data_IF_903532576695
#
_entry.id   IF_903532576695
#
_cell.length_a   1.000
_cell.length_b   1.000
_cell.length_c   1.000
_cell.angle_alpha   90.00
_cell.angle_beta   90.00
_cell.angle_gamma   90.00
#
_symmetry.space_group_name_H-M   'P 1'
#
loop_
_entity.id
_entity.type
_entity.pdbx_description
1 polymer ?
#
# COMPACT_ATOMS: atom_id res chain seq x y z
N UNK A 1 -15.23 -25.10 -9.74
CA UNK A 1 -15.98 -25.08 -8.67
C UNK A 1 -15.59 -25.09 -7.48
N UNK A 2 -15.09 -23.90 -6.94
CA UNK A 2 -14.94 -22.79 -5.80
C UNK A 2 -14.40 -21.36 -6.37
N UNK A 3 -15.62 -20.85 -5.70
CA UNK A 3 -16.07 -19.17 -5.70
C UNK A 3 -17.54 -19.47 -5.00
N UNK A 4 -17.70 -18.33 -4.32
CA UNK A 4 -18.51 -18.03 -3.15
C UNK A 4 -18.29 -18.61 -1.97
N UNK A 5 -17.66 -17.48 -1.11
CA UNK A 5 -17.61 -18.05 0.12
C UNK A 5 -17.71 -15.97 0.73
N UNK A 6 -18.22 -15.32 0.41
CA UNK A 6 -18.07 -13.73 0.94
C UNK A 6 -19.75 -13.34 0.77
N UNK A 7 -20.38 -14.35 0.83
CA UNK A 7 -22.45 -14.00 0.36
C UNK A 7 -23.18 -14.98 1.51
N UNK A 8 -22.77 -14.62 3.14
CA UNK A 8 -23.94 -15.06 3.61
C UNK A 8 -23.38 -14.19 5.25
N UNK A 9 -24.30 -13.24 5.79
CA UNK A 9 -25.78 -13.77 5.81
C UNK A 9 -26.09 -12.02 6.30
N UNK A 10 -27.35 -11.61 6.57
CA UNK A 10 -28.09 -10.88 7.67
C UNK A 10 -29.75 -10.97 6.75
N UNK A 11 -30.38 -11.51 6.85
CA UNK A 11 -32.16 -12.02 7.16
C UNK A 11 -32.43 -11.88 8.58
N UNK A 12 -32.25 -10.76 9.48
CA UNK A 12 -33.22 -11.03 10.82
C UNK A 12 -34.34 -10.34 10.47
N UNK A 13 -35.56 -11.09 11.16
CA UNK A 13 -36.49 -11.04 11.30
C UNK A 13 -37.18 -9.75 12.21
N UNK A 14 -37.93 -9.33 11.87
CA UNK A 14 -38.39 -8.06 12.65
C UNK A 14 -39.29 -8.63 13.74
N UNK A 15 -39.33 -8.54 14.95
CA UNK A 15 -40.45 -8.81 16.20
C UNK A 15 -40.00 -7.39 16.99
N UNK A 16 -41.15 -7.15 17.46
CA UNK A 16 -41.91 -6.13 18.05
C UNK A 16 -41.26 -5.42 18.79
N UNK A 17 -41.38 -3.48 18.48
CA UNK A 17 -40.80 -2.89 19.21
C UNK A 17 -42.21 -2.89 20.68
N UNK A 18 -41.84 -2.66 21.55
CA UNK A 18 -43.04 -2.20 22.43
C UNK A 18 -41.34 -0.81 23.51
N UNK A 19 -42.49 0.01 23.46
CA UNK A 19 -41.92 1.84 23.45
C UNK A 19 -41.92 1.82 25.33
N UNK A 20 -40.97 2.39 26.07
CA UNK A 20 -41.09 3.60 26.93
C UNK A 20 -40.18 4.33 27.25
N UNK A 21 -40.27 5.90 27.52
CA UNK A 21 -39.75 6.79 27.59
C UNK A 21 -38.81 5.92 29.03
N UNK A 22 -37.30 7.33 28.96
CA UNK A 22 -37.00 7.34 30.72
C UNK A 22 -35.43 8.22 30.23
N UNK A 23 -35.33 9.42 31.29
CA UNK A 23 -34.19 10.35 31.00
C UNK A 23 -33.08 9.79 31.66
N UNK A 24 -31.69 10.42 31.08
CA UNK A 24 -30.68 10.83 31.14
C UNK A 24 -29.50 9.66 32.43
N UNK A 25 -28.47 9.19 32.02
CA UNK A 25 -27.96 9.26 32.45
C UNK A 25 -25.99 9.26 31.18
N UNK A 26 -25.62 10.74 32.19
CA UNK A 26 -23.97 10.79 31.73
C UNK A 26 -23.38 9.80 32.29
N UNK A 27 -22.75 8.91 31.60
CA UNK A 27 -21.33 7.96 31.96
C UNK A 27 -20.42 8.08 31.10
N UNK A 28 -18.80 8.83 32.05
CA UNK A 28 -18.05 8.72 31.62
C UNK A 28 -17.37 8.43 30.36
N UNK A 29 -16.25 9.18 30.04
CA UNK A 29 -15.20 10.29 29.65
C UNK A 29 -14.64 9.00 29.87
N UNK A 30 -14.36 7.83 29.51
CA UNK A 30 -12.62 6.97 29.32
C UNK A 30 -11.66 8.06 28.59
N UNK A 31 -11.04 7.88 29.65
CA UNK A 31 -9.45 8.89 29.54
C UNK A 31 -9.02 8.14 28.10
N UNK A 32 -8.55 9.35 26.99
CA UNK A 32 -7.88 9.50 26.19
C UNK A 32 -6.45 9.35 26.62
N UNK A 33 -6.17 8.44 26.41
CA UNK A 33 -4.25 8.56 26.38
C UNK A 33 -3.66 9.57 25.29
N UNK A 34 -2.53 10.22 26.31
CA UNK A 34 -1.93 11.28 25.33
C UNK A 34 -0.98 11.08 24.70
N UNK A 35 -0.58 9.90 24.19
CA UNK A 35 1.00 9.67 22.91
C UNK A 35 0.28 9.45 21.70
N UNK A 36 -1.07 9.62 20.84
CA UNK A 36 -1.45 9.38 19.85
C UNK A 36 -1.19 10.54 18.74
N UNK A 37 -0.21 11.07 18.22
CA UNK A 37 -0.41 12.22 17.44
C UNK A 37 -1.17 11.59 15.98
N UNK A 38 -1.80 10.35 16.15
CA UNK A 38 -2.43 9.56 14.86
C UNK A 38 -3.82 9.34 16.12
N UNK A 39 -4.46 10.16 16.34
CA UNK A 39 -5.43 9.62 16.75
C UNK A 39 -6.83 9.71 16.26
N UNK A 40 -6.68 9.22 14.90
CA UNK A 40 -8.15 9.35 14.16
C UNK A 40 -7.96 7.22 13.90
N UNK A 41 -8.80 7.03 14.07
CA UNK A 41 -9.43 5.40 13.73
C UNK A 41 -9.71 5.61 12.52
N UNK A 42 -8.83 5.30 11.33
CA UNK A 42 -9.73 4.90 10.38
C UNK A 42 -10.92 4.12 9.98
N UNK A 43 -11.69 3.82 8.91
CA UNK A 43 -12.26 3.20 8.64
C UNK A 43 -11.86 1.74 8.41
N UNK A 44 -11.74 0.89 8.66
CA UNK A 44 -11.75 -0.43 8.43
C UNK A 44 -11.63 -0.95 6.98
N UNK A 45 -11.04 -1.23 6.03
CA UNK A 45 -10.90 -2.30 4.94
C UNK A 45 -11.66 -3.11 4.93
N UNK A 46 -12.08 -4.27 5.93
CA UNK A 46 -13.02 -4.97 5.45
C UNK A 46 -14.24 -4.11 5.66
N UNK A 47 -14.89 -3.16 6.22
CA UNK A 47 -16.23 -2.95 6.43
C UNK A 47 -16.70 -2.30 4.95
N UNK A 48 -15.36 -1.91 3.98
CA UNK A 48 -15.69 -1.25 2.94
C UNK A 48 -16.53 -2.17 2.36
N UNK A 49 -17.47 -2.04 1.55
CA UNK A 49 -18.65 -2.68 0.81
C UNK A 49 -18.72 -2.73 -0.42
N UNK A 50 -18.19 -3.81 -1.48
CA UNK A 50 -17.55 -4.14 -2.70
C UNK A 50 -16.34 -3.93 -2.57
N UNK A 51 -15.80 -3.72 -4.20
CA UNK A 51 -14.59 -3.23 -4.77
C UNK A 51 -13.47 -3.87 -4.28
N UNK A 52 -13.47 -5.33 -4.47
CA UNK A 52 -13.29 -6.64 -3.93
C UNK A 52 -11.69 -6.51 -5.19
N UNK A 53 -11.79 -6.31 -5.91
CA UNK A 53 -10.59 -6.40 -6.74
C UNK A 53 -9.39 -5.41 -6.16
N UNK A 54 -9.87 -4.52 -5.95
CA UNK A 54 -9.01 -3.16 -5.35
C UNK A 54 -8.60 -3.62 -3.90
N UNK A 55 -9.52 -4.34 -2.90
CA UNK A 55 -9.06 -5.16 -1.60
C UNK A 55 -8.26 -5.77 -1.38
N UNK A 56 -8.30 -6.50 -3.25
CA UNK A 56 -7.58 -7.79 -3.34
C UNK A 56 -5.62 -7.35 -3.43
N UNK A 57 -5.89 -6.38 -4.47
CA UNK A 57 -5.07 -5.79 -4.75
C UNK A 57 -3.85 -5.38 -3.04
N UNK A 58 -4.81 -4.35 -2.63
CA UNK A 58 -4.14 -3.91 -1.89
C UNK A 58 -3.12 -4.84 -0.91
N UNK A 59 -4.28 -6.26 -0.67
CA UNK A 59 -3.83 -6.68 -0.05
C UNK A 59 -2.25 -7.67 -0.68
N UNK A 60 -2.60 -8.00 -1.64
CA UNK A 60 -1.32 -8.07 -2.77
C UNK A 60 -0.07 -7.15 -2.40
N UNK A 61 0.25 -5.91 -2.56
CA UNK A 61 0.88 -4.99 -2.11
C UNK A 61 1.45 -4.65 -0.97
N UNK A 62 0.49 -5.16 0.39
CA UNK A 62 0.71 -5.74 1.42
C UNK A 62 1.84 -6.58 1.59
N UNK A 63 1.74 -7.81 0.77
CA UNK A 63 2.35 -8.84 1.10
C UNK A 63 3.84 -9.00 0.12
N UNK A 64 4.11 -8.24 -1.07
CA UNK A 64 5.11 -7.91 -2.25
C UNK A 64 5.06 -6.46 -2.19
N UNK A 65 5.94 -5.81 -1.36
CA UNK A 65 6.00 -3.98 -1.27
C UNK A 65 6.63 -3.65 -2.51
N UNK A 66 7.05 -4.99 -3.63
CA UNK A 66 8.33 -4.75 -4.53
C UNK A 66 7.18 -5.07 -6.45
N UNK A 67 6.05 -5.30 -5.71
CA UNK A 67 5.59 -5.86 -6.45
C UNK A 67 5.07 -4.51 -8.05
N UNK A 68 5.62 -3.16 -7.58
CA UNK A 68 5.53 -1.96 -8.75
C UNK A 68 4.78 -0.62 -8.21
N UNK A 69 3.86 -1.27 -6.90
CA UNK A 69 2.54 -0.09 -7.01
C UNK A 69 1.28 -0.48 -7.15
N UNK A 70 0.26 0.58 -6.98
CA UNK A 70 -1.19 0.08 -7.13
C UNK A 70 -2.03 1.30 -7.35
N UNK A 71 -2.24 1.53 -9.02
CA UNK A 71 -3.06 2.50 -9.19
C UNK A 71 -4.36 2.64 -9.09
N UNK A 72 -5.16 3.29 -8.43
CA UNK A 72 -6.48 3.65 -8.19
C UNK A 72 -7.24 4.50 -9.05
N UNK A 73 -7.69 4.09 -10.16
CA UNK A 73 -9.32 5.54 -10.72
C UNK A 73 -10.08 5.26 -10.45
N UNK A 74 -10.77 6.41 -10.05
CA UNK A 74 -12.39 6.60 -9.63
C UNK A 74 -12.10 8.19 -9.83
N UNK A 75 -14.08 8.35 -9.64
CA UNK A 75 -14.67 9.80 -9.52
C UNK A 75 -15.03 9.99 -8.09
N UNK A 76 -14.70 10.90 -7.59
CA UNK A 76 -15.33 11.13 -6.43
C UNK A 76 -16.39 10.70 -5.09
N UNK A 77 -16.12 10.38 -3.97
CA UNK A 77 -16.74 9.26 -3.43
C UNK A 77 -16.83 7.90 -3.84
N UNK A 78 -15.67 7.42 -4.24
CA UNK A 78 -15.85 6.25 -4.68
C UNK A 78 -14.35 5.10 -2.97
N UNK A 79 -14.45 6.03 -2.43
CA UNK A 79 -13.58 5.12 -0.79
C UNK A 79 -12.14 5.26 -1.61
N UNK A 80 -11.24 5.95 -2.27
CA UNK A 80 -10.02 5.31 -2.66
C UNK A 80 -9.08 5.56 -1.24
N UNK A 81 -8.97 7.02 -0.85
CA UNK A 81 -8.15 7.02 0.35
C UNK A 81 -8.36 6.36 1.14
N UNK A 82 -10.05 6.34 1.35
CA UNK A 82 -10.50 5.33 2.63
C UNK A 82 -9.81 3.88 2.75
N UNK A 83 -10.12 3.16 1.08
CA UNK A 83 -9.36 1.72 1.28
C UNK A 83 -7.82 2.05 1.80
N UNK A 84 -6.87 3.16 1.19
CA UNK A 84 -5.80 2.76 1.39
C UNK A 84 -5.41 3.18 2.85
N UNK A 85 -6.01 4.14 3.41
CA UNK A 85 -5.90 4.12 4.99
C UNK A 85 -6.22 3.21 5.79
N UNK A 86 -7.15 2.05 5.27
CA UNK A 86 -7.89 0.94 5.75
C UNK A 86 -6.59 -0.06 5.68
N UNK A 87 -6.06 -0.08 5.21
CA UNK A 87 -5.00 -1.22 4.51
C UNK A 87 -3.52 -0.77 5.77
N UNK A 88 -3.56 0.49 5.68
CA UNK A 88 -2.05 0.61 6.82
C UNK A 88 -2.75 0.33 8.02
N UNK A 89 -3.71 0.02 8.48
CA UNK A 89 -4.12 -0.48 9.95
C UNK A 89 -4.07 -2.03 10.01
N UNK A 90 -3.91 -2.44 9.07
CA UNK A 90 -3.66 -3.91 9.00
C UNK A 90 -2.11 -4.50 8.52
N UNK A 91 -1.40 -3.46 8.06
CA UNK A 91 -0.18 -3.99 7.82
C UNK A 91 0.19 -4.00 9.76
N UNK A 92 1.26 -5.39 9.14
CA UNK A 92 2.10 -5.60 10.69
C UNK A 92 3.01 -4.39 10.68
N UNK A 93 3.08 -4.21 11.95
CA UNK A 93 4.57 -3.90 12.55
C UNK A 93 5.62 -4.43 11.83
N UNK A 94 6.99 -3.53 11.85
CA UNK A 94 8.30 -3.89 11.35
C UNK A 94 9.15 -3.54 12.30
N UNK A 95 10.35 -4.79 13.09
CA UNK A 95 11.48 -4.14 13.13
C UNK A 95 12.52 -3.11 12.64
N UNK A 96 13.02 -2.10 13.53
CA UNK A 96 13.77 -1.45 12.24
C UNK A 96 15.34 -1.27 13.78
N UNK A 97 16.30 -0.94 13.07
CA UNK A 97 17.63 -0.55 14.01
C UNK A 97 17.17 1.03 14.42
N UNK A 98 17.85 1.03 16.22
CA UNK A 98 17.54 1.97 16.44
C UNK A 98 18.60 3.11 15.89
N UNK A 99 18.27 4.29 16.25
CA UNK A 99 18.47 5.65 15.38
C UNK A 99 18.75 5.45 13.93
N UNK A 100 17.95 4.77 13.39
CA UNK A 100 17.87 4.66 11.78
C UNK A 100 16.63 5.67 11.44
N UNK A 101 17.32 6.25 10.37
CA UNK A 101 16.39 7.77 9.62
C UNK A 101 15.52 7.15 8.52
N UNK A 102 15.84 5.70 8.31
CA UNK A 102 15.10 5.27 6.66
C UNK A 102 14.06 4.17 7.03
N UNK A 103 14.03 3.64 8.99
CA UNK A 103 13.27 2.77 9.20
C UNK A 103 14.45 1.16 8.40
N UNK A 104 15.27 1.04 8.41
CA UNK A 104 16.52 -0.01 8.12
C UNK A 104 15.95 -1.25 8.65
N UNK A 105 16.34 -2.21 8.08
CA UNK A 105 15.76 -3.34 8.36
C UNK A 105 17.29 -3.99 8.92
N UNK A 106 16.91 -4.75 10.00
CA UNK A 106 17.90 -4.90 10.60
C UNK A 106 18.82 -6.52 10.11
N UNK A 107 17.89 -7.28 9.35
CA UNK A 107 18.03 -7.76 8.95
C UNK A 107 19.17 -8.25 7.46
N UNK A 108 19.25 -7.12 6.72
CA UNK A 108 20.11 -6.54 5.72
C UNK A 108 20.79 -5.79 5.63
N UNK A 109 21.85 -5.58 6.58
CA UNK A 109 22.90 -4.48 6.96
C UNK A 109 23.67 -3.80 5.91
N UNK A 110 23.57 -4.49 4.50
CA UNK A 110 23.90 -3.74 3.26
C UNK A 110 23.05 -3.45 2.61
N UNK A 111 21.91 -2.80 2.83
CA UNK A 111 20.76 -2.15 2.34
C UNK A 111 20.49 -0.45 3.54
N UNK A 112 21.78 -0.57 4.44
CA UNK A 112 21.68 0.44 5.43
C UNK A 112 21.82 2.14 5.00
N UNK A 113 21.07 2.90 5.66
CA UNK A 113 21.91 4.15 4.93
C UNK A 113 22.91 4.37 5.31
N UNK A 114 23.65 5.86 4.58
CA UNK A 114 24.84 5.97 4.96
C UNK A 114 24.98 6.43 6.82
N UNK A 115 26.41 6.35 6.99
CA UNK A 115 26.63 6.42 8.53
C UNK A 115 25.92 5.45 9.28
N UNK A 116 24.90 4.52 9.16
CA UNK A 116 24.03 3.96 9.73
C UNK A 116 24.90 3.04 10.67
N UNK A 117 25.68 2.03 9.71
CA UNK A 117 26.53 0.92 10.53
C UNK A 117 27.85 1.33 11.57
N UNK A 118 28.16 3.05 11.43
CA UNK A 118 29.20 3.26 12.14
C UNK A 118 27.98 3.54 13.29
N UNK A 119 26.87 4.25 13.59
CA UNK A 119 26.42 4.56 14.60
C UNK A 119 25.30 3.31 15.17
N UNK A 120 25.00 2.42 14.75
CA UNK A 120 24.17 1.19 15.37
C UNK A 120 24.53 1.03 16.80
N UNK A 121 23.56 1.12 17.40
CA UNK A 121 24.26 0.27 19.07
C UNK A 121 23.94 -0.78 18.74
N UNK A 122 24.72 -1.93 19.54
CA UNK A 122 24.83 -3.28 19.54
C UNK A 122 24.61 -3.99 20.83
N UNK A 123 23.73 -4.43 21.39
CA UNK A 123 23.23 -5.56 22.55
C UNK A 123 24.52 -6.59 23.36
N UNK A 124 24.33 -6.93 24.54
CA UNK A 124 25.05 -7.60 25.24
C UNK A 124 25.57 -8.80 24.22
N UNK A 125 24.60 -9.24 22.99
CA UNK A 125 25.11 -10.66 22.80
C UNK A 125 25.81 -10.19 21.57
N UNK A 126 26.18 -8.97 20.69
CA UNK A 126 26.74 -8.40 19.63
C UNK A 126 25.89 -8.72 18.65
N UNK A 127 24.45 -8.46 18.78
CA UNK A 127 23.21 -8.50 17.82
C UNK A 127 23.01 -6.72 17.71
N UNK A 128 22.85 -5.77 16.48
CA UNK A 128 21.89 -5.05 16.61
C UNK A 128 21.08 -4.30 17.42
N UNK A 129 21.05 -3.20 17.87
CA UNK A 129 19.74 -3.13 18.80
C UNK A 129 18.57 -2.49 17.89
N UNK A 130 17.41 -3.33 18.21
CA UNK A 130 16.47 -2.98 17.12
C UNK A 130 15.08 -2.51 18.41
N UNK A 131 14.06 -1.58 17.74
CA UNK A 131 12.77 -1.70 18.25
C UNK A 131 11.80 -2.31 17.04
N UNK A 132 10.41 -2.12 18.29
CA UNK A 132 9.21 -2.81 17.11
C UNK A 132 8.47 -1.20 16.86
N UNK A 133 8.38 -0.85 15.74
CA UNK A 133 7.31 0.23 14.98
C UNK A 133 6.46 0.07 13.82
N UNK A 134 5.18 0.45 14.24
CA UNK A 134 4.41 0.76 13.16
C UNK A 134 4.61 1.04 11.84
N UNK A 135 4.14 0.39 10.28
CA UNK A 135 4.57 0.85 9.38
C UNK A 135 4.29 2.47 9.34
N UNK A 136 5.09 2.68 8.86
CA UNK A 136 4.76 4.03 8.52
C UNK A 136 3.92 4.49 7.49
N UNK A 137 3.19 5.53 7.47
CA UNK A 137 1.94 5.76 6.10
C UNK A 137 2.22 7.38 5.83
N UNK A 138 3.08 7.16 4.96
CA UNK A 138 3.47 8.65 4.28
C UNK A 138 2.58 9.57 2.81
N UNK A 139 2.23 10.78 3.51
CA UNK A 139 1.27 11.10 2.22
C UNK A 139 1.85 12.27 1.31
N UNK A 140 1.88 12.36 0.39
CA UNK A 140 2.99 13.14 -0.81
C UNK A 140 1.91 14.42 -0.88
N UNK A 141 1.71 15.04 -0.45
CA UNK A 141 0.99 16.45 -0.98
C UNK A 141 1.22 16.83 -2.24
N UNK A 142 0.43 17.50 -3.09
CA UNK A 142 0.73 17.99 -4.40
C UNK A 142 1.66 19.03 -4.63
N UNK A 143 1.93 20.15 -3.89
CA UNK A 143 2.81 21.07 -4.03
C UNK A 143 4.12 20.56 -3.14
N UNK A 144 4.58 19.34 -3.29
CA UNK A 144 5.32 18.76 -2.55
C UNK A 144 6.69 19.76 -3.07
N UNK A 145 7.72 20.04 -2.54
CA UNK A 145 9.11 20.54 -3.41
C UNK A 145 10.18 19.09 -3.11
N UNK A 146 11.12 19.44 -3.55
CA UNK A 146 12.09 18.39 -4.44
C UNK A 146 12.96 17.75 -2.97
N UNK A 147 13.34 19.11 -2.03
CA UNK A 147 13.82 18.74 -1.26
C UNK A 147 13.30 18.23 0.11
N UNK A 148 11.58 18.51 -0.05
CA UNK A 148 11.13 17.78 1.10
C UNK A 148 10.81 16.60 0.93
N UNK A 149 10.93 16.10 -0.79
CA UNK A 149 10.56 14.85 -1.00
C UNK A 149 11.89 13.73 -0.48
N UNK A 150 13.51 14.22 -1.31
CA UNK A 150 14.27 13.69 -1.08
C UNK A 150 15.06 14.28 -0.03
N UNK A 151 14.84 14.55 0.76
CA UNK A 151 15.74 15.27 1.86
C UNK A 151 16.34 16.36 1.40
N UNK A 152 16.98 16.97 2.48
CA UNK A 152 18.06 18.31 1.91
C UNK A 152 19.30 18.48 3.54
N UNK A 153 19.58 19.14 3.27
CA UNK A 153 20.99 19.53 4.29
C UNK A 153 20.25 20.77 5.51
N UNK A 154 20.57 20.04 6.70
CA UNK A 154 20.01 21.14 7.52
C UNK A 154 20.87 22.16 7.29
N UNK A 155 20.80 23.02 7.10
CA UNK A 155 22.17 24.40 6.96
C UNK A 155 22.74 24.89 8.71
N UNK A 156 21.20 24.60 9.71
CA UNK A 156 21.63 25.37 10.77
C UNK A 156 22.18 24.60 11.55
N UNK A 157 22.06 23.57 11.45
CA UNK A 157 22.34 22.32 12.29
C UNK A 157 23.69 22.27 12.05
N UNK A 158 24.41 22.14 11.04
CA UNK A 158 25.55 22.39 9.70
C UNK A 158 26.38 23.42 10.18
N UNK A 159 25.94 24.14 10.47
CA UNK A 159 26.55 25.73 10.99
C UNK A 159 26.85 25.94 12.12
N UNK A 160 26.67 25.04 13.32
CA UNK A 160 26.07 24.71 14.71
C UNK A 160 27.31 23.59 14.75
N UNK A 161 27.14 22.76 13.77
CA UNK A 161 27.90 21.41 14.64
C UNK A 161 29.33 21.49 13.56
N UNK A 162 29.24 22.09 12.71
CA UNK A 162 30.46 22.53 12.02
C UNK A 162 30.90 20.79 10.72
N UNK A 163 29.72 20.48 11.08
CA UNK A 163 29.80 18.77 10.26
C UNK A 163 28.04 18.96 9.31
N UNK A 164 28.14 18.63 7.55
CA UNK A 164 27.03 18.89 7.02
C UNK A 164 26.06 17.45 7.54
N UNK A 165 25.21 17.70 8.33
CA UNK A 165 24.11 17.24 8.90
C UNK A 165 22.57 16.76 7.43
N UNK A 166 22.32 16.01 7.11
CA UNK A 166 21.28 15.21 5.93
C UNK A 166 19.68 15.59 7.15
N UNK A 167 18.89 15.91 6.32
CA UNK A 167 17.50 15.90 6.90
C UNK A 167 16.39 15.17 6.23
N UNK A 168 16.21 14.11 6.48
CA UNK A 168 15.50 13.22 5.82
C UNK A 168 14.10 13.99 5.33
N UNK A 169 13.80 12.92 4.11
CA UNK A 169 12.91 13.61 3.53
C UNK A 169 11.48 12.62 3.78
N UNK A 170 10.42 13.20 3.12
CA UNK A 170 9.24 11.97 2.80
C UNK A 170 9.76 10.52 2.24
N UNK A 171 10.53 10.32 1.81
CA UNK A 171 11.07 8.79 0.67
C UNK A 171 11.64 8.09 1.93
N UNK A 172 12.60 8.67 3.06
CA UNK A 172 13.05 8.30 3.78
C UNK A 172 11.84 7.60 5.33
N UNK A 173 10.94 8.56 5.46
CA UNK A 173 10.06 8.11 6.53
C UNK A 173 9.05 7.06 5.65
N UNK A 174 8.92 6.85 4.52
CA UNK A 174 8.07 6.19 3.39
C UNK A 174 8.29 4.72 3.80
N UNK A 175 9.75 4.49 3.86
CA UNK A 175 10.76 3.34 3.83
C UNK A 175 10.16 2.18 4.32
N UNK A 176 10.01 1.16 4.27
CA UNK A 176 9.07 -0.14 4.20
C UNK A 176 7.75 -0.28 5.30
N UNK A 177 6.75 1.34 4.65
CA UNK A 177 5.46 1.30 4.77
C UNK A 177 4.84 1.81 3.35
N UNK A 178 4.20 2.51 3.71
CA UNK A 178 3.29 2.71 2.66
C UNK A 178 3.34 4.13 2.19
N UNK A 179 3.23 4.86 0.46
CA UNK A 179 3.52 5.95 0.18
C UNK A 179 2.19 5.96 -0.51
N UNK A 180 1.48 7.24 -0.16
CA UNK A 180 0.13 7.26 -0.67
C UNK A 180 0.24 8.74 -1.89
N UNK A 181 0.02 8.96 -2.74
CA UNK A 181 -0.35 9.99 -3.72
C UNK A 181 -1.42 10.30 -4.49
N UNK A 182 -2.29 11.42 -3.76
CA UNK A 182 -3.80 11.63 -4.11
C UNK A 182 -3.43 12.34 -5.04
N UNK A 183 -4.10 12.07 -6.21
CA UNK A 183 -4.48 13.11 -7.35
C UNK A 183 -3.10 12.92 -8.08
N UNK A 184 -2.17 11.55 -8.84
CA UNK A 184 -1.32 11.53 -9.07
C UNK A 184 -0.69 12.44 -10.82
N UNK A 185 -2.17 12.73 -11.62
CA UNK A 185 -2.04 13.50 -12.23
C UNK A 185 -1.88 15.11 -12.04
N UNK A 186 -2.27 15.26 -11.03
CA UNK A 186 -1.99 16.83 -10.98
C UNK A 186 -0.16 17.37 -10.30
N UNK A 187 0.62 16.43 -9.47
CA UNK A 187 1.82 16.07 -9.08
C UNK A 187 2.91 16.57 -10.35
N UNK A 188 3.44 17.37 -10.05
CA UNK A 188 4.36 17.88 -10.81
C UNK A 188 5.25 16.64 -11.56
N UNK A 189 5.71 17.03 -13.00
CA UNK A 189 6.23 16.05 -13.75
C UNK A 189 7.73 15.52 -12.93
N UNK A 190 8.31 16.65 -12.54
CA UNK A 190 10.02 16.20 -12.38
C UNK A 190 9.82 15.65 -10.92
N UNK A 191 8.68 15.97 -9.98
CA UNK A 191 8.63 14.74 -8.82
C UNK A 191 8.15 13.92 -9.22
N UNK A 192 7.22 13.49 -10.00
CA UNK A 192 6.67 12.17 -10.46
C UNK A 192 7.67 11.19 -10.83
N UNK A 193 8.55 12.28 -11.58
CA UNK A 193 9.70 11.13 -12.80
C UNK A 193 10.67 10.70 -11.47
N UNK A 194 11.43 11.81 -10.77
CA UNK A 194 12.05 11.36 -9.51
C UNK A 194 11.35 10.68 -8.74
N UNK A 195 9.99 10.72 -8.34
CA UNK A 195 9.45 9.21 -6.87
C UNK A 195 9.49 8.11 -8.12
N UNK A 196 9.18 7.95 -9.29
CA UNK A 196 8.83 6.38 -9.81
C UNK A 196 10.62 6.28 -10.22
N UNK A 197 11.46 6.91 -10.35
CA UNK A 197 12.71 6.52 -10.93
C UNK A 197 13.38 5.60 -8.66
N UNK A 198 12.98 6.45 -8.05
CA UNK A 198 13.47 6.09 -6.80
C UNK A 198 12.75 5.23 -6.27
N UNK A 199 11.20 4.83 -6.65
CA UNK A 199 10.28 3.16 -6.01
C UNK A 199 11.15 2.25 -7.47
N UNK A 200 11.79 2.66 -8.71
CA UNK A 200 12.38 1.44 -9.44
C UNK A 200 13.48 0.93 -9.07
N UNK A 201 13.97 1.81 -8.81
CA UNK A 201 15.65 1.97 -8.00
C UNK A 201 15.58 0.82 -6.39
N UNK A 202 14.78 1.65 -6.05
CA UNK A 202 14.54 0.84 -4.55
C UNK A 202 15.50 1.74 -3.33
N UNK A 203 16.55 2.39 -4.17
CA UNK A 203 16.81 3.75 -3.24
C UNK A 203 16.98 5.10 -3.83
N UNK A 204 17.05 6.05 -2.50
CA UNK A 204 17.15 7.49 -2.59
C UNK A 204 18.69 7.79 -2.37
N UNK A 205 18.98 8.61 -3.49
CA UNK A 205 20.58 9.02 -3.78
C UNK A 205 20.28 10.79 -3.83
N UNK A 206 20.76 11.20 -2.98
CA UNK A 206 20.83 12.74 -2.76
C UNK A 206 22.31 13.36 -3.16
N UNK A 207 22.49 13.81 -3.73
CA UNK A 207 23.55 14.26 -4.25
C UNK A 207 24.10 15.85 -4.63
N UNK A 208 23.37 16.49 -3.75
CA UNK A 208 23.49 18.35 -3.32
C UNK A 208 24.68 18.90 -1.92
N UNK A 209 25.23 20.35 -2.79
CA UNK A 209 25.49 20.45 -1.49
C UNK A 209 26.87 20.37 -1.10
N UNK A 210 27.34 19.76 -1.93
CA UNK A 210 28.44 18.84 -1.43
C UNK A 210 28.58 17.33 -0.45
N UNK A 211 27.30 16.95 -0.35
CA UNK A 211 26.80 15.61 0.12
C UNK A 211 26.51 14.52 -0.72
N UNK A 212 26.39 13.56 -0.61
CA UNK A 212 25.98 12.51 -1.41
C UNK A 212 25.89 11.44 0.10
N UNK A 213 24.42 11.14 -0.32
CA UNK A 213 24.09 10.38 0.49
C UNK A 213 23.03 9.45 0.12
N UNK A 214 23.18 8.54 0.73
CA UNK A 214 22.47 6.95 -0.11
C UNK A 214 21.18 6.61 0.94
N UNK A 215 20.15 6.68 1.09
CA UNK A 215 19.08 5.38 1.24
C UNK A 215 18.50 4.44 0.70
N UNK A 216 17.57 3.53 1.71
CA UNK A 216 16.69 2.76 0.89
C UNK A 216 15.30 2.95 0.90
N UNK A 217 14.85 2.68 -0.40
CA UNK A 217 12.85 3.83 -0.74
C UNK A 217 12.33 2.43 -0.99
N UNK A 218 11.83 1.31 -0.62
CA UNK A 218 11.09 0.43 -0.77
C UNK A 218 9.48 0.49 -0.51
N UNK A 219 8.80 1.61 -0.36
CA UNK A 219 7.61 1.41 0.64
C UNK A 219 6.60 1.01 -0.65
N UNK A 220 5.34 0.36 -0.17
CA UNK A 220 4.03 0.35 -1.28
C UNK A 220 3.96 1.88 -1.57
N UNK A 221 3.70 2.03 -2.52
CA UNK A 221 3.11 3.18 -3.66
C UNK A 221 2.03 2.80 -3.37
N UNK A 222 1.06 3.95 -3.15
CA UNK A 222 -0.77 3.91 -3.80
C UNK A 222 -1.37 5.15 -3.89
N UNK A 223 -1.16 4.81 -5.45
CA UNK A 223 -1.67 5.94 -6.08
C UNK A 223 -3.03 6.16 -6.64
N UNK A 224 -3.74 7.39 -6.49
CA UNK A 224 -5.53 7.44 -6.97
C UNK A 224 -5.02 8.70 -7.74
N UNK A 225 -6.53 8.67 -8.32
CA UNK A 225 -6.56 9.56 -9.21
C UNK A 225 -8.05 9.83 -10.04
N UNK A 226 -8.49 10.55 -10.57
CA UNK A 226 -10.03 11.40 -10.97
C UNK A 226 -9.91 11.50 -12.44
N UNK A 227 -10.10 10.47 -13.56
CA UNK A 227 -9.94 10.60 -14.89
C UNK A 227 -10.85 12.00 -15.27
N UNK A 228 -11.72 12.45 -14.67
CA UNK A 228 -12.72 13.43 -15.24
C UNK A 228 -11.59 15.00 -14.75
N UNK A 229 -10.84 14.81 -13.48
CA UNK A 229 -9.67 16.38 -13.16
C UNK A 229 -8.94 16.30 -14.25
N UNK A 230 -8.08 15.19 -14.59
CA UNK A 230 -7.15 15.07 -15.92
C UNK A 230 -6.84 14.04 -16.54
N UNK A 231 -6.72 13.95 -17.77
CA UNK A 231 -6.03 12.29 -17.69
C UNK A 231 -4.48 12.34 -17.34
N UNK A 232 -3.94 10.98 -17.20
CA UNK A 232 -3.05 10.27 -16.72
C UNK A 232 -1.96 10.17 -17.43
N UNK A 233 -1.16 10.59 -17.31
CA UNK A 233 0.79 10.47 -18.39
C UNK A 233 0.86 8.90 -18.51
N UNK A 234 0.95 8.33 -19.42
CA UNK A 234 1.27 7.22 -20.13
C UNK A 234 1.94 6.49 -19.20
N UNK A 235 3.37 6.92 -19.20
CA UNK A 235 4.87 6.42 -18.67
C UNK A 235 4.36 6.95 -17.16
N UNK A 236 3.35 7.51 -16.99
CA UNK A 236 3.86 7.08 -15.26
C UNK A 236 2.43 5.79 -14.69
N UNK A 237 1.51 5.72 -15.42
CA UNK A 237 0.67 4.33 -15.57
C UNK A 237 1.86 2.73 -15.69
N UNK A 238 2.62 3.10 -16.36
CA UNK A 238 3.62 2.10 -17.54
C UNK A 238 4.83 1.53 -16.43
N UNK A 239 4.75 2.24 -14.95
CA UNK A 239 5.86 1.98 -14.17
C UNK A 239 4.67 1.49 -13.06
N UNK A 240 3.28 1.34 -12.62
CA UNK A 240 2.71 1.13 -12.00
C UNK A 240 1.91 -0.18 -12.28
N UNK A 241 2.34 -1.55 -11.56
CA UNK A 241 2.06 -3.01 -11.81
C UNK A 241 0.16 -3.26 -11.83
N UNK A 242 -0.48 -2.24 -10.62
CA UNK A 242 -1.93 -2.70 -10.75
C UNK A 242 -2.37 -1.55 -11.58
N UNK A 243 -3.43 -1.72 -12.38
CA UNK A 243 -3.90 -0.33 -12.49
C UNK A 243 -5.51 -0.77 -12.43
N UNK A 244 -6.21 -0.70 -11.24
CA UNK A 244 -7.75 -0.60 -10.96
C UNK A 244 -8.62 0.48 -11.01
N UNK A 245 -10.08 0.23 -11.53
CA UNK A 245 -11.21 1.43 -11.62
C UNK A 245 -12.27 1.30 -10.45
N UNK A 246 -12.22 1.99 -9.32
CA UNK A 246 -13.15 1.66 -8.74
C UNK A 246 -14.85 2.23 -8.44
N UNK A 247 -14.86 3.05 -10.30
CA UNK A 247 -15.91 3.38 -10.66
C UNK A 247 -17.01 1.98 -11.33
N UNK A 248 -16.91 1.33 -10.57
CA UNK A 248 -17.92 -0.45 -10.88
C UNK A 248 -18.50 -0.32 -10.82
N UNK A 249 -19.76 -0.23 -11.23
CA UNK A 249 -21.52 -0.49 -10.64
C UNK A 249 -21.59 -1.28 -9.76
N UNK A 250 -22.14 -0.32 -8.72
CA UNK A 250 -22.84 -0.94 -7.41
C UNK A 250 -24.53 -1.33 -8.01
N UNK A 251 -24.77 -2.42 -6.91
CA UNK A 251 -26.41 -2.59 -7.52
C UNK A 251 -26.57 -1.38 -6.19
N UNK A 252 -28.37 -2.08 -6.40
CA UNK A 252 -28.90 -0.87 -4.98
C UNK A 252 -28.42 -1.13 -3.92
N UNK A 253 -28.62 -2.57 -3.31
CA UNK A 253 -28.68 -3.05 -1.73
C UNK A 253 -26.95 -2.81 -0.97
N UNK A 254 -26.07 -3.22 -2.05
CA UNK A 254 -24.72 -2.68 -2.04
C UNK A 254 -24.69 -1.41 -1.44
N UNK A 255 -25.08 -0.01 -1.71
CA UNK A 255 -24.82 1.28 -2.23
C UNK A 255 -25.48 1.56 -0.96
N UNK A 256 -26.42 0.66 -0.68
CA UNK A 256 -27.72 1.13 0.97
C UNK A 256 -26.52 0.48 2.05
N UNK A 257 -25.95 -0.34 1.90
CA UNK A 257 -24.90 -1.37 3.05
C UNK A 257 -24.01 -0.19 3.01
N UNK A 258 -23.14 0.53 1.86
CA UNK A 258 -22.00 1.07 2.01
C UNK A 258 -22.36 2.45 2.62
N UNK A 259 -24.03 3.16 2.78
CA UNK A 259 -24.06 4.50 3.03
C UNK A 259 -24.50 4.20 4.71
N UNK A 260 -25.24 2.69 4.85
CA UNK A 260 -25.58 2.47 6.07
C UNK A 260 -24.17 2.10 7.43
N UNK A 261 -23.22 1.49 6.90
CA UNK A 261 -22.16 1.21 7.59
C UNK A 261 -21.49 2.66 7.74
N UNK A 262 -21.26 3.57 6.67
CA UNK A 262 -20.90 4.83 7.05
C UNK A 262 -21.60 5.63 7.93
N UNK A 263 -22.08 5.90 7.76
CA UNK A 263 -23.76 6.23 8.73
C UNK A 263 -23.13 5.78 10.18
N UNK A 264 -23.06 4.63 10.11
CA UNK A 264 -23.20 3.75 11.53
C UNK A 264 -21.62 4.13 11.87
N UNK A 265 -20.56 4.20 11.21
CA UNK A 265 -19.11 5.00 11.23
C UNK A 265 -18.77 6.25 12.11
N UNK A 266 -19.95 6.98 11.82
CA UNK A 266 -19.89 8.32 12.14
C UNK A 266 -20.29 8.37 13.58
N UNK A 267 -21.53 7.70 14.11
CA UNK A 267 -22.30 7.40 14.83
C UNK A 267 -21.03 6.64 16.03
N UNK A 268 -21.04 6.16 15.61
CA UNK A 268 -20.59 4.35 16.62
C UNK A 268 -19.65 3.86 16.21
N UNK A 269 -18.19 4.95 15.42
CA UNK A 269 -17.30 3.87 15.27
C UNK A 269 -16.77 2.50 15.88
N UNK A 270 -16.68 2.48 17.33
CA UNK A 270 -16.08 1.37 18.10
C UNK A 270 -17.10 -0.11 17.66
N UNK A 271 -18.57 0.06 17.36
CA UNK A 271 -19.88 -0.70 17.13
C UNK A 271 -18.96 -1.32 15.60
N UNK A 272 -18.54 -0.71 14.67
CA UNK A 272 -18.20 -1.18 13.27
C UNK A 272 -16.69 -1.71 13.65
N UNK A 273 -15.95 -1.35 14.44
CA UNK A 273 -14.62 -2.08 14.47
C UNK A 273 -14.95 -3.93 14.94
N UNK A 274 -15.99 -3.16 15.48
CA UNK A 274 -16.36 -5.16 16.73
C UNK A 274 -16.90 -5.62 15.76
N UNK A 275 -17.37 -5.22 14.67
CA UNK A 275 -18.36 -6.03 13.56
C UNK A 275 -17.42 -6.95 12.11
N UNK A 276 -16.10 -5.86 12.47
CA UNK A 276 -15.16 -6.52 11.29
C UNK A 276 -14.03 -6.85 12.01
N UNK A 277 -14.30 -7.09 13.52
CA UNK A 277 -12.29 -7.39 14.19
C UNK A 277 -12.03 -8.36 13.50
N UNK A 278 -12.98 -9.65 13.35
CA UNK A 278 -12.85 -11.14 12.93
C UNK A 278 -12.24 -10.93 11.60
N UNK A 279 -12.79 -10.43 10.82
CA UNK A 279 -12.25 -10.44 9.30
C UNK A 279 -11.18 -9.56 9.14
N UNK A 280 -10.44 -8.29 9.67
CA UNK A 280 -9.10 -7.55 9.96
C UNK A 280 -8.17 -8.29 10.55
N UNK A 281 -8.29 -9.04 11.59
CA UNK A 281 -7.66 -10.04 12.21
C UNK A 281 -7.28 -11.34 11.15
N UNK A 282 -8.16 -11.54 10.74
CA UNK A 282 -7.82 -13.08 9.52
C UNK A 282 -7.25 -12.18 8.29
N UNK A 283 -7.27 -11.01 7.87
CA UNK A 283 -6.43 -10.27 7.24
C UNK A 283 -5.26 -10.10 7.38
N UNK A 284 -4.72 -9.35 8.44
CA UNK A 284 -3.50 -9.59 9.00
C UNK A 284 -2.64 -10.67 9.29
N UNK A 285 -3.08 -12.15 9.46
CA UNK A 285 -2.86 -13.23 9.59
C UNK A 285 -2.33 -13.73 8.19
N UNK A 286 -3.52 -13.20 7.24
CA UNK A 286 -2.88 -13.55 5.98
C UNK A 286 -2.07 -12.71 5.30
N UNK A 287 -1.81 -12.20 5.71
CA UNK A 287 -0.34 -10.97 5.19
C UNK A 287 0.59 -11.67 5.78
N UNK A 288 1.09 -12.01 6.81
CA UNK A 288 2.18 -12.26 8.08
C UNK A 288 2.36 -13.69 7.22
N UNK A 289 1.51 -14.56 6.56
CA UNK A 289 1.65 -15.91 6.55
C UNK A 289 2.63 -15.87 4.79
N UNK A 290 1.13 -15.22 4.29
CA UNK A 290 1.81 -15.23 2.83
C UNK A 290 3.11 -14.66 2.41
N UNK A 291 3.43 -13.54 3.22
CA UNK A 291 4.93 -13.45 3.29
C UNK A 291 6.32 -14.22 3.67
N UNK A 292 5.74 -14.94 4.71
CA UNK A 292 6.75 -16.27 4.75
C UNK A 292 6.73 -17.49 3.81
N UNK A 293 5.26 -17.68 2.98
CA UNK A 293 5.20 -18.34 1.75
C UNK A 293 5.85 -17.78 1.04
N UNK A 294 5.73 -16.35 0.19
CA UNK A 294 6.17 -16.17 -0.82
C UNK A 294 7.85 -16.47 -1.04
N UNK A 295 8.57 -16.47 0.05
CA UNK A 295 9.85 -17.07 -0.74
C UNK A 295 10.11 -18.17 -1.01
N UNK A 296 9.53 -19.03 -0.81
CA UNK A 296 9.01 -20.50 -1.35
C UNK A 296 8.14 -20.39 -2.40
N UNK A 297 7.11 -19.56 -3.01
CA UNK A 297 6.69 -19.64 -4.28
C UNK A 297 7.71 -19.74 -5.69
N UNK A 298 7.43 -20.62 -6.52
CA UNK A 298 7.93 -21.13 -7.62
C UNK A 298 6.84 -20.69 -8.54
N UNK A 299 7.41 -19.88 -9.53
CA UNK A 299 6.71 -19.96 -10.83
C UNK A 299 7.92 -20.51 -12.02
N UNK A 300 6.88 -21.54 -13.24
CA UNK A 300 7.67 -22.45 -13.57
C UNK A 300 7.70 -21.23 -15.59
N UNK A 301 8.45 -22.22 -16.22
CA UNK A 301 8.80 -21.62 -16.99
C UNK A 301 7.18 -21.83 -18.52
N UNK A 302 6.90 -22.49 -18.13
CA UNK A 302 5.26 -22.40 -18.83
C UNK A 302 4.54 -21.16 -18.35
N UNK A 303 4.69 -20.86 -16.81
CA UNK A 303 3.69 -20.34 -16.39
C UNK A 303 4.60 -18.47 -17.22
N UNK A 304 5.62 -18.13 -16.78
CA UNK A 304 6.10 -17.35 -17.67
C UNK A 304 5.81 -17.00 -19.16
N UNK A 305 5.77 -18.01 -19.91
CA UNK A 305 5.77 -18.33 -21.44
C UNK A 305 4.14 -17.65 -21.48
N UNK A 306 2.86 -18.10 -20.60
CA UNK A 306 1.38 -17.84 -20.51
C UNK A 306 2.16 -16.17 -20.32
N UNK A 307 2.40 -15.27 -19.59
CA UNK A 307 2.65 -14.21 -18.95
C UNK A 307 2.69 -13.30 -20.80
N UNK A 308 3.61 -14.00 -21.08
CA UNK A 308 4.65 -12.91 -21.78
C UNK A 308 3.64 -13.27 -22.84
N UNK A 309 2.96 -14.43 -23.50
CA UNK A 309 1.78 -14.46 -24.60
C UNK A 309 1.17 -13.33 -24.45
N UNK A 310 0.15 -13.27 -23.43
CA UNK A 310 -0.96 -12.67 -22.84
C UNK A 310 -0.44 -11.24 -23.55
N UNK A 311 1.16 -10.89 -22.65
CA UNK A 311 1.47 -9.46 -22.84
C UNK A 311 1.56 -9.15 -24.37
N UNK A 312 2.09 -10.00 -25.14
CA UNK A 312 2.08 -9.84 -26.77
C UNK A 312 0.89 -9.70 -27.72
N UNK A 313 -0.13 -10.43 -26.72
CA UNK A 313 -1.88 -9.89 -27.34
C UNK A 313 -2.42 -8.80 -26.97
N UNK A 314 -2.38 -8.36 -25.85
CA UNK A 314 -2.52 -7.11 -25.34
C UNK A 314 -2.05 -5.83 -26.00
N UNK A 315 -1.12 -5.65 -27.32
CA UNK A 315 -0.56 -4.71 -28.50
C UNK A 315 0.06 -4.12 -27.52
N UNK A 316 1.26 -5.01 -25.96
CA UNK A 316 2.54 -4.17 -26.31
C UNK A 316 3.59 -4.44 -27.20
N UNK A 317 3.85 -3.57 -27.99
CA UNK A 317 4.68 -3.59 -28.86
C UNK A 317 5.89 -3.35 -28.84
N UNK A 318 6.59 -4.51 -29.52
CA UNK A 318 8.44 -4.62 -29.48
C UNK A 318 9.59 -3.51 -30.10
N UNK A 319 8.80 -2.40 -29.86
CA UNK A 319 10.04 -1.18 -30.42
C UNK A 319 10.69 -0.61 -29.13
N UNK A 320 10.65 -1.17 -27.84
CA UNK A 320 11.08 -0.89 -26.76
C UNK A 320 11.48 -2.26 -25.87
N UNK A 321 11.91 -3.38 -26.53
CA UNK A 321 12.64 -4.70 -25.85
C UNK A 321 12.90 -4.65 -24.41
N UNK A 322 13.14 -3.42 -23.92
CA UNK A 322 13.75 -3.45 -22.48
C UNK A 322 13.09 -2.91 -21.45
N UNK A 323 11.43 -2.15 -22.18
CA UNK A 323 10.51 -1.87 -21.41
C UNK A 323 9.60 -2.71 -21.20
N UNK A 324 9.14 -3.67 -21.53
CA UNK A 324 8.11 -4.66 -20.98
C UNK A 324 8.55 -5.86 -20.34
N UNK A 325 9.65 -5.68 -19.95
CA UNK A 325 10.50 -6.59 -18.69
C UNK A 325 9.61 -6.23 -17.54
N UNK A 326 9.64 -5.23 -17.15
CA UNK A 326 8.98 -5.07 -15.92
C UNK A 326 7.69 -5.03 -15.82
N UNK A 327 6.74 -5.26 -16.50
CA UNK A 327 5.18 -5.35 -17.01
C UNK A 327 5.34 -6.94 -15.95
N UNK A 328 5.69 -7.95 -17.51
CA UNK A 328 6.23 -9.91 -16.92
C UNK A 328 6.65 -9.50 -15.70
N UNK A 329 7.25 -9.45 -14.94
CA UNK A 329 8.38 -8.87 -13.84
C UNK A 329 6.93 -8.69 -12.60
N UNK A 330 6.06 -7.67 -12.98
CA UNK A 330 4.93 -7.52 -11.99
C UNK A 330 4.17 -8.24 -12.05
N UNK A 331 3.59 -8.88 -13.24
CA UNK A 331 2.54 -9.83 -13.40
C UNK A 331 3.16 -11.29 -12.31
N UNK A 332 3.78 -11.56 -12.72
CA UNK A 332 4.86 -13.00 -12.36
C UNK A 332 4.87 -12.75 -10.44
N UNK A 333 5.21 -11.69 -10.05
CA UNK A 333 4.74 -11.33 -8.44
C UNK A 333 3.44 -11.27 -8.22
N UNK A 334 2.46 -10.60 -9.04
CA UNK A 334 1.25 -10.65 -8.13
C UNK A 334 0.52 -12.37 -8.54
N UNK A 335 1.12 -12.98 -9.53
CA UNK A 335 0.70 -14.34 -9.49
C UNK A 335 0.98 -14.71 -8.20
N UNK A 336 2.80 -14.75 -8.22
CA UNK A 336 3.27 -15.34 -6.83
C UNK A 336 2.68 -15.10 -5.64
N UNK A 337 1.88 -13.96 -5.23
CA UNK A 337 1.37 -13.45 -4.08
C UNK A 337 0.17 -13.87 -3.40
N UNK A 338 -0.65 -13.82 -5.24
CA UNK A 338 -1.87 -14.81 -4.90
C UNK A 338 -1.89 -16.69 -5.07
N UNK A 339 -0.91 -16.54 -5.38
CA UNK A 339 -0.70 -18.01 -4.67
C UNK A 339 -0.35 -18.31 -3.65
N UNK A 340 0.69 -17.66 -2.56
CA UNK A 340 1.08 -17.14 -1.23
C UNK A 340 -0.47 -16.99 -0.74
N UNK A 341 -1.14 -16.45 -0.88
CA UNK A 341 -2.31 -15.46 -0.31
C UNK A 341 -3.48 -17.03 -0.26
N UNK A 342 -3.42 -17.95 -1.11
CA UNK A 342 -4.44 -19.24 -0.83
C UNK A 342 -3.27 -20.46 -0.43
N UNK A 343 -2.04 -20.23 0.20
CA UNK A 343 -1.02 -20.74 0.66
C UNK A 343 -0.17 -22.16 -0.12
N UNK A 344 -0.23 -21.66 -1.31
CA UNK A 344 0.05 -22.75 -2.13
C UNK A 344 2.01 -22.33 -2.49
N UNK A 345 2.51 -23.21 -2.63
CA UNK A 345 3.76 -23.18 -2.70
C UNK A 345 3.92 -23.17 -5.05
N UNK A 346 3.17 -22.85 -5.31
CA UNK A 346 3.12 -23.44 -6.77
C UNK A 346 2.17 -22.31 -7.74
N UNK A 347 2.65 -21.35 -8.48
CA UNK A 347 1.01 -20.59 -9.05
C UNK A 347 0.59 -21.01 -9.80
N UNK A 348 -0.70 -20.88 -9.93
CA UNK A 348 -1.49 -22.13 -11.37
C UNK A 348 -2.41 -20.81 -11.95
N UNK A 349 -3.18 -21.24 -12.74
CA UNK A 349 -3.52 -21.15 -14.10
C UNK A 349 -4.39 -19.86 -13.42
N UNK A 350 -5.16 -19.68 -12.81
CA UNK A 350 -6.04 -19.20 -12.65
C UNK A 350 -5.54 -17.62 -11.37
N UNK A 351 -4.58 -18.02 -11.32
CA UNK A 351 -3.40 -16.95 -10.65
C UNK A 351 -2.70 -15.93 -11.66
N UNK A 352 -2.69 -16.60 -12.61
CA UNK A 352 -2.34 -15.98 -14.05
C UNK A 352 -2.71 -15.18 -14.93
N UNK A 353 -4.30 -15.60 -14.90
CA UNK A 353 -5.40 -15.10 -15.28
C UNK A 353 -5.86 -13.68 -14.54
N UNK A 354 -5.52 -13.93 -13.59
CA UNK A 354 -5.95 -13.04 -12.30
C UNK A 354 -4.95 -12.01 -12.27
N UNK A 355 -4.07 -12.33 -12.49
CA UNK A 355 -2.23 -11.10 -12.59
C UNK A 355 -2.40 -10.54 -13.73
N UNK A 356 -2.91 -11.19 -14.84
CA UNK A 356 -3.07 -10.19 -16.06
C UNK A 356 -4.28 -9.51 -16.17
N UNK A 357 -5.23 -9.75 -15.30
CA UNK A 357 -6.69 -8.69 -15.39
C UNK A 357 -5.78 -7.52 -14.28
N UNK A 358 -4.82 -7.64 -13.31
CA UNK A 358 -4.74 -6.45 -12.62
C UNK A 358 -3.63 -5.91 -13.78
N UNK A 359 -2.87 -6.27 -13.72
CA UNK A 359 -1.49 -5.72 -14.70
C UNK A 359 -1.95 -5.31 -15.76
N UNK A 360 -2.57 -5.57 -16.47
CA UNK A 360 -2.95 -5.42 -18.21
C UNK A 360 -4.13 -4.49 -18.38
N UNK A 361 -4.24 -4.20 -17.59
CA UNK A 361 -5.98 -3.70 -17.74
C UNK A 361 -6.13 -2.70 -18.82
N UNK A 362 -5.51 -1.67 -18.58
CA UNK A 362 -5.30 -0.61 -19.78
C UNK A 362 -5.32 -1.36 -21.38
N UNK A 363 -4.81 -1.85 -21.49
CA UNK A 363 -4.72 -2.87 -22.64
C UNK A 363 -5.58 -3.58 -23.09
N UNK A 364 -7.29 -3.55 -22.31
CA UNK A 364 -8.02 -4.41 -22.10
C UNK A 364 -9.30 -4.26 -23.47
N UNK A 365 -9.42 -3.05 -24.47
CA UNK A 365 -10.11 -3.24 -25.37
C UNK A 365 -9.52 -4.54 -26.65
N UNK A 366 -8.56 -4.35 -26.44
CA UNK A 366 -7.98 -6.23 -27.57
C UNK A 366 -8.38 -7.67 -27.01
N UNK A 367 -8.11 -7.92 -25.20
CA UNK A 367 -7.66 -9.15 -24.85
C UNK A 367 -9.30 -10.12 -24.63
N UNK A 368 -10.09 -9.62 -24.87
CA UNK A 368 -11.44 -10.21 -24.99
C UNK A 368 -11.64 -11.28 -26.13
#
# INVERSE_FOLDING_TARGET
>A
MHTTRFSRVLAVSNTALDSNNGAAAAIGSESEDPSSSYGRRYFPLAAVVGQDAIKTALLLGAIDREIGGIAISGRRGTAKTVMARGLHAVLPPIDVVVGSMANADPTCPEEWEDGLAQRAEFDSNGNVKTQVVRSPFVQIPLGVTEDRLIGSVDVEESVKTGTTVFQPGLLAEAHRGVLYVDEINLLDEGISNLLLNVLTEGVNIVEREGISFKHPCKPLLIATYNPEEGAVREHLLDRIAINLSADLPMNFEDRVAAVGIATQFQEASNKVFKMVEEETEYAKTQIILAREYLKDVTIGREQLKYLVMEALRGGCQYSEIYRDTELELYAARVAKCLAALEGRERVGVDDLKKAVKYSYYDFAPVIL
#
